data_IF_525299680490
#
_entry.id   IF_525299680490
#
_cell.length_a   1.000
_cell.length_b   1.000
_cell.length_c   1.000
_cell.angle_alpha   90.00
_cell.angle_beta   90.00
_cell.angle_gamma   90.00
#
_symmetry.space_group_name_H-M   'P 1'
#
loop_
_entity.id
_entity.type
_entity.pdbx_description
1 polymer ?
#
# COMPACT_ATOMS: atom_id res chain seq x y z
N UNK A 1 7.81 -16.78 -24.47
CA UNK A 1 6.77 -17.30 -23.90
C UNK A 1 6.41 -16.56 -23.32
N UNK A 2 4.90 -15.78 -23.43
CA UNK A 2 4.59 -14.86 -22.47
C UNK A 2 3.45 -15.10 -21.49
N UNK A 3 4.29 -14.96 -20.50
CA UNK A 3 3.38 -14.93 -18.85
C UNK A 3 1.94 -14.50 -18.57
N UNK A 4 1.15 -15.47 -18.19
CA UNK A 4 -0.40 -14.52 -17.83
C UNK A 4 -1.25 -15.83 -17.60
N UNK A 5 -2.24 -15.26 -16.89
CA UNK A 5 -3.24 -15.78 -16.51
C UNK A 5 -4.50 -15.45 -16.62
N UNK A 6 -5.43 -15.94 -17.15
CA UNK A 6 -6.76 -15.84 -17.88
C UNK A 6 -7.77 -14.78 -16.47
N UNK A 7 -8.16 -13.70 -16.63
CA UNK A 7 -9.30 -12.89 -15.91
C UNK A 7 -10.52 -12.46 -16.38
N UNK A 8 -11.01 -12.82 -17.35
CA UNK A 8 -12.20 -12.68 -17.86
C UNK A 8 -13.07 -13.70 -18.61
N UNK A 9 -14.04 -13.86 -18.35
CA UNK A 9 -15.29 -14.00 -19.52
C UNK A 9 -16.20 -13.11 -19.59
N UNK A 10 -16.92 -12.23 -19.28
CA UNK A 10 -18.00 -11.66 -19.82
C UNK A 10 -18.11 -9.92 -19.28
N UNK A 11 -18.53 -8.92 -20.19
CA UNK A 11 -19.03 -7.42 -19.72
C UNK A 11 -17.94 -6.78 -18.83
N UNK A 12 -17.44 -5.80 -19.49
CA UNK A 12 -16.68 -4.57 -19.14
C UNK A 12 -18.27 -3.42 -19.52
N UNK A 13 -19.28 -2.97 -18.77
CA UNK A 13 -20.31 -1.92 -19.17
C UNK A 13 -19.84 -0.98 -18.84
N UNK A 14 -19.24 -0.21 -20.11
CA UNK A 14 -19.45 0.95 -20.63
C UNK A 14 -17.81 1.37 -21.58
N UNK A 15 -17.68 1.03 -22.50
CA UNK A 15 -16.94 1.04 -23.61
C UNK A 15 -15.53 0.86 -23.91
N UNK A 16 -15.36 -0.54 -24.41
CA UNK A 16 -13.56 0.17 -24.89
C UNK A 16 -13.98 -0.37 -26.84
N UNK A 17 -13.63 0.89 -27.42
CA UNK A 17 -13.53 0.45 -28.50
C UNK A 17 -12.25 -0.52 -29.56
N UNK A 18 -11.56 -1.25 -29.85
CA UNK A 18 -10.59 -1.41 -30.60
C UNK A 18 -11.07 -1.76 -31.93
N UNK A 19 -11.91 -0.91 -32.45
CA UNK A 19 -13.00 -1.30 -33.51
C UNK A 19 -13.58 -2.41 -33.95
N UNK A 20 -14.49 -3.28 -33.46
CA UNK A 20 -15.23 -4.67 -33.74
C UNK A 20 -14.43 -5.16 -34.37
N UNK A 21 -13.89 -6.05 -33.41
CA UNK A 21 -13.75 -7.74 -33.66
C UNK A 21 -13.46 -8.08 -31.90
N UNK A 22 -14.36 -9.22 -32.02
CA UNK A 22 -14.58 -10.65 -30.96
C UNK A 22 -14.48 -10.56 -29.28
N UNK A 23 -15.10 -11.26 -28.99
CA UNK A 23 -15.05 -11.61 -27.30
C UNK A 23 -14.07 -12.29 -27.08
N UNK A 24 -13.14 -11.26 -26.45
CA UNK A 24 -12.04 -11.86 -26.09
C UNK A 24 -11.08 -11.38 -24.96
N UNK A 25 -11.19 -12.36 -23.94
CA UNK A 25 -10.46 -12.50 -22.53
C UNK A 25 -9.37 -11.58 -22.30
N UNK A 26 -8.80 -10.94 -21.71
CA UNK A 26 -7.33 -10.20 -20.82
C UNK A 26 -7.13 -11.45 -20.16
N UNK A 27 -5.65 -11.30 -19.60
CA UNK A 27 -5.13 -12.11 -19.23
C UNK A 27 -3.98 -10.91 -18.14
N UNK A 28 -4.12 -11.21 -17.05
CA UNK A 28 -3.24 -10.44 -15.93
C UNK A 28 -1.64 -10.89 -16.64
N UNK A 29 -1.08 -9.82 -16.42
CA UNK A 29 0.38 -9.76 -16.37
C UNK A 29 1.26 -10.67 -15.03
N UNK A 30 1.83 -11.73 -15.30
CA UNK A 30 2.47 -12.57 -14.16
C UNK A 30 3.68 -12.03 -14.85
N UNK A 31 4.66 -11.61 -13.12
CA UNK A 31 6.27 -10.96 -13.44
C UNK A 31 6.53 -12.30 -13.22
N UNK A 32 7.19 -13.25 -14.20
CA UNK A 32 8.23 -14.07 -14.07
C UNK A 32 9.72 -13.38 -13.56
N UNK A 33 10.62 -13.69 -12.07
CA UNK A 33 11.48 -13.79 -12.05
C UNK A 33 12.70 -13.92 -12.76
N UNK A 34 13.56 -13.22 -12.84
CA UNK A 34 14.59 -13.09 -13.91
C UNK A 34 15.57 -14.41 -13.86
N UNK A 35 15.83 -14.40 -12.23
CA UNK A 35 17.23 -15.21 -11.79
C UNK A 35 16.28 -16.96 -11.66
N UNK A 36 16.99 -17.43 -11.11
CA UNK A 36 16.75 -18.97 -11.02
C UNK A 36 16.53 -19.10 -9.41
N UNK A 37 16.94 -17.97 -8.58
CA UNK A 37 16.90 -18.42 -7.10
C UNK A 37 15.49 -17.32 -6.66
N UNK A 38 14.66 -17.28 -7.27
CA UNK A 38 13.37 -16.70 -6.93
C UNK A 38 12.68 -17.20 -7.77
N UNK A 39 11.74 -18.04 -6.91
CA UNK A 39 10.62 -19.19 -8.07
C UNK A 39 9.07 -18.16 -7.51
N UNK A 40 8.86 -16.74 -7.11
CA UNK A 40 8.26 -16.10 -6.71
C UNK A 40 7.61 -15.42 -8.21
N UNK A 41 6.16 -15.65 -8.34
CA UNK A 41 5.88 -15.22 -9.44
C UNK A 41 4.79 -14.53 -9.29
N UNK A 42 4.55 -12.89 -9.52
CA UNK A 42 4.29 -11.91 -9.13
C UNK A 42 2.69 -10.91 -10.06
N UNK A 43 1.83 -10.96 -9.24
CA UNK A 43 0.83 -10.51 -10.20
C UNK A 43 0.20 -9.32 -10.41
N UNK A 44 0.45 -8.83 -11.74
CA UNK A 44 0.66 -7.27 -11.40
C UNK A 44 -1.03 -6.96 -12.08
N UNK A 45 -1.56 -6.04 -10.67
CA UNK A 45 -3.04 -6.09 -11.12
C UNK A 45 -3.76 -4.94 -11.95
N UNK A 46 -5.09 -5.66 -12.61
CA UNK A 46 -5.21 -4.96 -13.44
C UNK A 46 -6.38 -3.52 -13.12
N UNK A 47 -6.32 -2.84 -12.32
CA UNK A 47 -6.88 -2.19 -11.28
C UNK A 47 -6.23 -0.69 -12.08
N UNK A 48 -6.81 0.32 -12.21
CA UNK A 48 -6.43 1.68 -12.23
C UNK A 48 -7.35 2.75 -12.70
N UNK A 49 -7.15 4.07 -12.28
CA UNK A 49 -8.08 5.18 -12.12
C UNK A 49 -7.86 6.07 -13.76
N UNK A 50 -8.60 6.98 -13.24
CA UNK A 50 -8.89 8.22 -14.06
C UNK A 50 -9.85 9.13 -13.63
N UNK A 51 -9.24 10.74 -14.47
CA UNK A 51 -10.31 11.77 -13.88
C UNK A 51 -11.90 11.51 -14.47
N UNK A 52 -13.05 12.14 -13.81
CA UNK A 52 -14.16 11.85 -14.20
C UNK A 52 -14.86 13.50 -14.15
N UNK A 53 -13.86 14.65 -13.80
CA UNK A 53 -14.24 16.10 -13.90
C UNK A 53 -15.08 16.33 -12.43
N UNK A 54 -14.68 17.89 -12.12
CA UNK A 54 -15.25 18.39 -10.62
C UNK A 54 -15.34 17.35 -10.00
N UNK A 55 -13.54 16.81 -9.20
CA UNK A 55 -12.97 16.22 -8.61
C UNK A 55 -13.86 14.68 -8.04
N UNK A 56 -14.07 14.25 -9.10
CA UNK A 56 -14.52 12.39 -9.37
C UNK A 56 -14.30 11.86 -10.22
N UNK A 57 -13.54 10.11 -9.61
CA UNK A 57 -13.04 9.63 -10.58
C UNK A 57 -13.81 8.16 -10.55
N UNK A 58 -12.98 7.72 -11.96
CA UNK A 58 -13.98 6.27 -12.21
C UNK A 58 -12.77 5.54 -12.05
N UNK A 59 -12.78 4.34 -11.57
CA UNK A 59 -11.66 3.24 -11.64
C UNK A 59 -12.20 2.01 -12.38
N UNK A 60 -11.56 1.23 -12.32
CA UNK A 60 -11.63 0.04 -13.10
C UNK A 60 -10.81 -0.63 -12.25
N UNK A 61 -11.42 -2.13 -11.63
CA UNK A 61 -10.37 -2.79 -10.91
C UNK A 61 -11.43 -4.55 -11.37
N UNK A 62 -10.27 -5.28 -10.38
CA UNK A 62 -11.03 -6.76 -10.93
C UNK A 62 -11.51 -7.33 -9.89
N UNK A 63 -12.77 -7.91 -10.12
CA UNK A 63 -13.97 -8.63 -9.31
C UNK A 63 -13.87 -10.11 -10.08
N UNK A 64 -14.75 -10.86 -9.01
CA UNK A 64 -15.19 -12.17 -9.51
C UNK A 64 -15.60 -12.54 -11.05
N UNK A 65 -16.41 -11.44 -11.50
CA UNK A 65 -16.89 -11.53 -12.91
C UNK A 65 -16.03 -11.23 -14.17
N UNK A 66 -14.60 -10.06 -13.27
CA UNK A 66 -13.74 -9.94 -14.72
C UNK A 66 -13.32 -8.15 -14.03
N UNK A 67 -13.31 -7.15 -15.04
CA UNK A 67 -12.92 -5.74 -14.80
C UNK A 67 -14.59 -4.97 -14.51
N UNK A 68 -14.33 -4.59 -13.77
CA UNK A 68 -15.35 -3.86 -13.28
C UNK A 68 -15.17 -1.99 -12.97
N UNK A 69 -16.06 -1.43 -13.60
CA UNK A 69 -16.03 0.58 -13.13
C UNK A 69 -16.67 0.32 -12.30
N UNK A 70 -16.01 1.16 -10.93
CA UNK A 70 -16.58 1.93 -9.91
C UNK A 70 -16.43 3.44 -9.99
N UNK A 71 -17.72 4.33 -9.88
CA UNK A 71 -17.41 5.46 -9.95
C UNK A 71 -17.27 5.90 -8.14
N UNK A 72 -16.26 6.77 -7.74
CA UNK A 72 -15.52 7.34 -6.36
C UNK A 72 -15.39 8.65 -6.62
N UNK A 73 -15.97 9.22 -5.18
CA UNK A 73 -16.25 10.54 -4.71
C UNK A 73 -15.44 11.02 -4.11
N UNK A 74 -14.76 10.94 -3.75
CA UNK A 74 -14.09 11.49 -3.12
C UNK A 74 -12.06 10.97 -3.41
N UNK A 75 -11.30 11.65 -3.54
CA UNK A 75 -9.88 11.63 -3.53
C UNK A 75 -9.16 10.38 -2.90
N UNK A 76 -9.81 10.09 -1.70
CA UNK A 76 -9.28 9.53 -0.40
C UNK A 76 -8.93 8.08 -0.43
N UNK A 77 -9.52 7.48 -1.21
CA UNK A 77 -9.33 5.98 -1.37
C UNK A 77 -7.97 5.83 -2.49
N UNK A 78 -7.74 4.54 -2.24
CA UNK A 78 -6.67 3.74 -2.41
C UNK A 78 -6.54 3.79 -4.45
N UNK A 79 -6.24 4.72 -5.08
CA UNK A 79 -6.89 4.39 -6.53
C UNK A 79 -6.01 5.37 -7.13
N UNK A 80 -5.78 7.04 -6.55
CA UNK A 80 -5.81 8.30 -7.24
C UNK A 80 -4.20 7.59 -8.03
N UNK A 81 -3.08 6.76 -7.35
CA UNK A 81 -1.72 6.63 -7.83
C UNK A 81 -2.01 5.80 -9.29
N UNK A 82 -2.54 4.81 -9.42
CA UNK A 82 -2.75 4.26 -10.08
C UNK A 82 -2.85 4.77 -11.44
N UNK A 83 -2.17 5.08 -12.76
CA UNK A 83 -3.44 5.79 -14.01
C UNK A 83 -3.70 4.98 -14.88
N UNK A 84 -3.25 3.31 -14.81
CA UNK A 84 -2.73 2.86 -16.19
C UNK A 84 -2.82 1.38 -15.48
N UNK A 85 -3.38 -0.07 -16.35
CA UNK A 85 -3.08 -1.14 -15.70
C UNK A 85 -2.42 -1.72 -16.86
N UNK A 86 -1.57 -2.76 -16.51
CA UNK A 86 -1.00 -3.46 -17.76
C UNK A 86 -1.76 -4.58 -17.50
N UNK A 87 -1.93 -5.42 -19.68
CA UNK A 87 -2.62 -6.63 -19.69
C UNK A 87 -2.22 -7.35 -20.64
N UNK A 88 -2.31 -8.40 -20.80
CA UNK A 88 -2.31 -9.02 -22.26
C UNK A 88 -3.78 -9.36 -22.76
N UNK A 89 -3.57 -8.94 -24.02
CA UNK A 89 -5.10 -9.50 -24.77
C UNK A 89 -4.01 -10.12 -26.05
N UNK A 90 -5.20 -12.07 -25.72
CA UNK A 90 -4.13 -12.38 -26.22
C UNK A 90 -2.36 -13.00 -25.95
N UNK A 91 -1.49 -12.50 -26.70
CA UNK A 91 -0.19 -12.43 -26.84
C UNK A 91 -0.02 -10.93 -26.85
N UNK A 92 -0.11 -9.65 -27.17
CA UNK A 92 0.12 -8.71 -26.62
C UNK A 92 -0.25 -8.08 -25.51
N UNK A 93 1.12 -7.70 -25.03
CA UNK A 93 1.36 -6.61 -24.22
C UNK A 93 0.37 -5.51 -24.38
N UNK A 94 -0.41 -4.80 -23.57
CA UNK A 94 -1.44 -3.37 -24.15
C UNK A 94 -1.62 -2.82 -22.36
N UNK A 95 -1.43 -1.30 -22.28
CA UNK A 95 -1.20 -0.72 -21.27
C UNK A 95 -2.88 -0.23 -21.35
N UNK A 96 -3.91 -0.23 -20.26
CA UNK A 96 -5.02 0.38 -20.32
C UNK A 96 -4.71 1.61 -19.53
N UNK A 97 -5.44 2.31 -19.65
CA UNK A 97 -6.00 3.55 -19.19
C UNK A 97 -7.14 4.33 -18.77
N UNK A 98 -7.36 5.51 -18.68
CA UNK A 98 -9.09 6.21 -18.60
C UNK A 98 -8.70 7.73 -19.44
N UNK A 99 -9.20 7.52 -20.39
CA UNK A 99 -8.98 9.02 -21.37
C UNK A 99 -10.44 9.38 -20.93
N UNK A 100 -10.05 10.54 -20.76
CA UNK A 100 -11.49 12.10 -20.36
C UNK A 100 -11.67 12.90 -21.04
N UNK A 101 -12.14 12.97 -21.65
CA UNK A 101 -12.82 14.13 -23.34
C UNK A 101 -14.23 15.43 -22.36
N UNK A 102 -13.98 16.47 -22.45
CA UNK A 102 -14.67 17.00 -22.29
C UNK A 102 -15.62 17.51 -23.06
N UNK A 103 -17.32 16.94 -23.02
CA UNK A 103 -18.11 16.91 -24.32
C UNK A 103 -18.84 18.26 -24.50
N UNK A 104 -19.04 19.62 -25.04
CA UNK A 104 -19.38 20.45 -24.94
C UNK A 104 -20.59 20.57 -26.23
N UNK A 105 -21.97 19.76 -25.21
CA UNK A 105 -22.84 20.07 -25.83
C UNK A 105 -24.34 21.17 -25.71
N UNK A 106 -24.81 20.98 -26.87
CA UNK A 106 -26.18 22.48 -27.21
C UNK A 106 -27.18 22.50 -26.08
N UNK A 107 -27.04 21.03 -25.24
CA UNK A 107 -28.40 21.21 -24.21
C UNK A 107 -27.33 20.51 -22.99
N UNK A 108 -26.57 19.62 -22.97
CA UNK A 108 -26.14 19.43 -21.61
C UNK A 108 -24.57 19.22 -22.30
N UNK A 109 -23.62 20.38 -21.38
CA UNK A 109 -21.70 19.95 -21.20
C UNK A 109 -21.63 18.91 -19.95
N UNK A 110 -20.95 17.59 -20.45
CA UNK A 110 -20.24 17.12 -19.73
C UNK A 110 -18.97 16.36 -20.07
N UNK A 111 -18.57 15.36 -18.93
CA UNK A 111 -17.45 14.72 -19.00
C UNK A 111 -17.74 13.45 -19.95
N UNK A 112 -16.95 12.75 -20.30
CA UNK A 112 -17.20 11.26 -21.35
C UNK A 112 -15.64 10.62 -20.62
N UNK A 113 -15.73 10.01 -19.87
CA UNK A 113 -14.82 8.89 -19.53
C UNK A 113 -14.77 7.30 -20.49
N UNK A 114 -13.38 7.54 -21.11
CA UNK A 114 -13.28 6.09 -21.98
C UNK A 114 -12.35 5.06 -21.76
N UNK A 115 -12.29 4.05 -21.65
CA UNK A 115 -10.90 2.76 -21.12
C UNK A 115 -10.00 2.55 -22.81
N UNK A 116 -9.13 3.86 -22.77
CA UNK A 116 -8.35 3.26 -24.15
C UNK A 116 -7.29 2.19 -23.58
N UNK A 117 -6.93 2.06 -24.60
CA UNK A 117 -6.04 0.91 -24.77
C UNK A 117 -4.74 1.11 -25.57
N UNK A 118 -3.62 0.74 -24.96
CA UNK A 118 -2.19 1.20 -25.90
C UNK A 118 -1.60 0.06 -26.10
N UNK A 119 -1.40 -0.65 -26.97
CA UNK A 119 -0.24 -1.59 -27.54
C UNK A 119 0.97 -1.26 -27.51
N UNK A 120 1.75 -1.96 -26.02
CA UNK A 120 2.93 -1.68 -26.33
C UNK A 120 3.87 -2.72 -27.52
N UNK A 121 4.95 -1.94 -27.46
CA UNK A 121 6.26 -2.30 -27.94
C UNK A 121 6.86 -3.83 -27.21
N UNK A 122 6.70 -4.00 -26.77
CA UNK A 122 6.86 -5.32 -25.45
C UNK A 122 6.62 -6.38 -25.63
N UNK A 123 6.79 -7.68 -25.90
CA UNK A 123 6.75 -8.66 -25.63
C UNK A 123 6.05 -9.40 -23.93
N UNK A 124 6.91 -8.90 -22.76
CA UNK A 124 6.65 -9.53 -21.67
C UNK A 124 7.22 -8.44 -20.34
N UNK A 125 6.92 -8.51 -19.42
CA UNK A 125 7.47 -7.70 -18.00
C UNK A 125 7.81 -8.74 -17.30
N UNK A 126 9.56 -8.66 -16.54
CA UNK A 126 10.21 -9.50 -15.79
C UNK A 126 10.14 -8.82 -14.76
N UNK A 127 11.35 -9.70 -13.69
CA UNK A 127 11.73 -8.48 -12.47
C UNK A 127 13.25 -9.62 -11.70
N UNK A 128 13.61 -8.52 -11.39
CA UNK A 128 14.80 -9.30 -10.04
C UNK A 128 14.85 -8.39 -9.24
N UNK A 129 15.13 -9.46 -8.20
CA UNK A 129 15.72 -9.04 -6.77
C UNK A 129 16.60 -7.87 -6.71
N UNK A 130 16.39 -7.12 -6.16
CA UNK A 130 17.62 -5.83 -5.93
C UNK A 130 18.58 -6.26 -4.55
N UNK A 131 19.80 -6.18 -4.42
CA UNK A 131 20.23 -6.05 -3.27
C UNK A 131 19.86 -4.68 -2.18
N UNK A 132 19.58 -3.63 -2.92
CA UNK A 132 19.06 -2.59 -2.23
C UNK A 132 17.57 -2.64 -1.62
N UNK A 133 17.05 -3.46 -2.27
CA UNK A 133 15.46 -3.82 -1.61
C UNK A 133 14.63 -3.43 -3.02
N UNK A 134 15.14 -2.09 -3.57
CA UNK A 134 14.52 -2.08 -5.03
C UNK A 134 14.47 -2.73 -6.03
N UNK A 135 13.66 -3.74 -5.76
CA UNK A 135 12.89 -4.92 -7.24
C UNK A 135 13.08 -3.42 -8.53
N UNK A 136 13.69 -4.50 -9.65
CA UNK A 136 13.83 -3.96 -10.87
C UNK A 136 13.31 -4.29 -11.76
N UNK A 137 12.42 -4.11 -12.15
CA UNK A 137 11.67 -4.51 -13.52
C UNK A 137 12.31 -4.41 -14.89
N UNK A 138 11.86 -5.40 -15.73
CA UNK A 138 12.33 -5.32 -16.98
C UNK A 138 11.25 -5.26 -18.06
N UNK A 139 11.38 -4.90 -19.10
CA UNK A 139 10.44 -5.03 -20.66
C UNK A 139 11.21 -6.24 -21.34
N UNK A 140 10.78 -7.19 -22.09
CA UNK A 140 11.10 -7.54 -23.43
C UNK A 140 10.90 -6.72 -24.65
N UNK A 141 12.15 -6.17 -25.46
CA UNK A 141 12.06 -5.68 -26.66
C UNK A 141 10.88 -6.62 -27.92
N UNK A 142 10.78 -6.30 -29.02
CA UNK A 142 10.36 -7.32 -30.32
C UNK A 142 10.94 -8.32 -30.41
N UNK A 143 12.68 -8.76 -29.93
CA UNK A 143 13.50 -9.84 -30.23
C UNK A 143 13.71 -10.41 -28.98
N UNK A 144 13.00 -10.11 -28.02
CA UNK A 144 12.88 -10.60 -26.69
C UNK A 144 14.50 -10.25 -25.66
N UNK A 145 15.35 -9.25 -26.46
CA UNK A 145 15.64 -8.80 -24.94
C UNK A 145 15.42 -8.31 -24.39
N UNK A 146 16.72 -8.49 -22.82
CA UNK A 146 15.54 -7.57 -21.62
C UNK A 146 16.63 -6.25 -21.70
N UNK A 147 15.39 -5.11 -21.37
CA UNK A 147 16.03 -3.76 -21.21
C UNK A 147 15.13 -3.76 -19.90
N UNK A 148 16.24 -2.25 -19.83
CA UNK A 148 15.01 -1.93 -18.46
C UNK A 148 14.40 -1.12 -18.71
N UNK A 149 12.97 -1.38 -17.62
CA UNK A 149 11.67 -0.75 -17.56
C UNK A 149 11.96 0.78 -17.77
N UNK A 150 10.99 0.98 -18.80
CA UNK A 150 11.19 2.77 -18.91
C UNK A 150 9.66 3.32 -17.91
N UNK A 151 9.28 2.21 -16.77
CA UNK A 151 7.91 2.32 -16.32
C UNK A 151 8.37 1.84 -14.57
N UNK A 152 9.41 1.87 -13.91
CA UNK A 152 9.80 1.08 -13.14
C UNK A 152 9.30 1.17 -11.58
N UNK A 153 9.18 2.90 -11.65
CA UNK A 153 8.62 3.52 -10.40
C UNK A 153 7.10 2.88 -10.38
N UNK A 154 6.48 3.21 -11.52
CA UNK A 154 5.30 2.54 -11.83
C UNK A 154 4.82 1.16 -11.29
N UNK A 155 5.44 0.31 -12.16
CA UNK A 155 5.46 -1.02 -11.59
C UNK A 155 5.61 -1.23 -10.24
N UNK A 156 7.14 -0.68 -9.82
CA UNK A 156 7.21 -0.83 -7.91
C UNK A 156 5.51 -0.45 -7.14
N UNK A 157 5.42 0.22 -8.02
CA UNK A 157 4.30 0.73 -6.87
C UNK A 157 2.84 -0.38 -7.33
N UNK A 158 2.65 -0.64 -8.70
CA UNK A 158 1.32 -1.84 -8.94
C UNK A 158 1.91 -3.00 -8.01
N UNK A 159 3.15 -3.55 -8.37
CA UNK A 159 3.48 -4.63 -7.94
C UNK A 159 3.53 -4.53 -6.29
N UNK A 160 3.18 -3.72 -5.28
CA UNK A 160 2.74 -3.05 -4.10
C UNK A 160 1.39 -3.36 -3.58
N UNK A 161 0.71 -3.10 -4.49
CA UNK A 161 -0.95 -3.48 -4.31
C UNK A 161 -1.53 -4.47 -5.31
N UNK A 162 -0.52 -5.86 -5.56
CA UNK A 162 -0.86 -7.02 -5.76
C UNK A 162 -1.75 -7.51 -5.00
N UNK A 163 -2.61 -8.51 -5.26
CA UNK A 163 -3.21 -9.76 -4.36
C UNK A 163 -2.42 -10.50 -4.20
N UNK A 164 -1.10 -10.19 -3.46
CA UNK A 164 -0.08 -11.36 -3.09
C UNK A 164 -0.47 -12.57 -2.27
N UNK A 165 -0.67 -13.87 -2.42
CA UNK A 165 -0.82 -14.75 -1.46
C UNK A 165 -0.16 -14.88 -0.11
N UNK A 166 -0.50 -15.24 0.76
CA UNK A 166 0.17 -14.63 2.31
C UNK A 166 1.96 -15.18 2.16
N UNK A 167 2.00 -16.58 1.34
CA UNK A 167 3.61 -16.44 2.11
C UNK A 167 4.53 -16.13 0.54
N UNK A 168 3.89 -15.53 -0.33
CA UNK A 168 4.40 -14.55 -1.61
C UNK A 168 4.66 -12.85 -0.52
N UNK A 169 3.97 -12.89 0.38
CA UNK A 169 3.50 -11.02 0.78
C UNK A 169 4.82 -10.96 2.16
N UNK A 170 4.92 -13.04 2.94
CA UNK A 170 6.29 -13.17 3.91
C UNK A 170 7.59 -12.73 3.13
N UNK A 171 6.80 -13.23 1.90
CA UNK A 171 8.75 -13.14 0.95
C UNK A 171 9.35 -11.56 0.65
N UNK A 172 8.49 -11.22 0.41
CA UNK A 172 8.07 -9.60 0.00
C UNK A 172 8.64 -8.71 0.81
N UNK A 173 8.13 -8.82 1.73
CA UNK A 173 7.95 -8.04 2.93
C UNK A 173 9.04 -8.13 3.59
N UNK A 174 9.49 -9.07 3.78
CA UNK A 174 11.28 -8.79 4.84
C UNK A 174 12.19 -8.44 3.43
N UNK A 175 12.40 -8.49 2.15
CA UNK A 175 13.08 -7.80 1.27
C UNK A 175 13.03 -6.51 1.03
N UNK A 176 11.80 -5.81 1.82
CA UNK A 176 11.38 -4.48 1.63
C UNK A 176 12.85 -3.43 2.42
N UNK A 177 13.33 -2.10 1.17
CA UNK A 177 14.02 -1.87 2.39
C UNK A 177 13.05 -0.75 3.17
N UNK A 178 13.79 0.46 3.86
CA UNK A 178 13.13 1.10 4.82
C UNK A 178 12.51 2.45 4.14
N UNK A 179 12.88 2.74 2.78
CA UNK A 179 12.57 3.71 1.27
C UNK A 179 11.51 2.99 1.10
N UNK A 180 11.91 1.90 0.44
CA UNK A 180 10.47 0.99 0.08
C UNK A 180 8.99 1.62 0.81
N UNK A 181 9.22 0.62 2.14
CA UNK A 181 8.31 0.90 3.31
C UNK A 181 7.51 2.10 3.54
N UNK A 182 8.94 3.42 3.61
CA UNK A 182 8.41 5.20 3.43
C UNK A 182 7.16 5.13 2.16
N UNK A 183 7.25 4.54 0.84
CA UNK A 183 6.72 5.00 -0.28
C UNK A 183 5.62 4.13 -0.24
N UNK A 184 5.70 2.89 0.42
CA UNK A 184 4.56 2.08 0.50
C UNK A 184 3.57 2.08 1.43
N UNK A 185 3.62 2.96 2.48
CA UNK A 185 2.88 3.64 3.80
C UNK A 185 1.83 3.79 3.07
N UNK A 186 1.63 5.09 2.42
CA UNK A 186 0.68 6.18 2.10
C UNK A 186 -0.24 4.98 0.89
N UNK A 187 -0.21 3.73 0.70
CA UNK A 187 -0.83 3.19 -0.51
C UNK A 187 -1.54 1.48 0.00
N UNK A 188 -0.65 0.94 1.82
CA UNK A 188 -1.13 -0.37 1.99
C UNK A 188 -2.35 0.17 3.25
N UNK A 189 -3.08 -1.05 2.79
CA UNK A 189 -4.87 -0.93 3.68
C UNK A 189 -4.00 -1.55 4.72
N UNK A 190 -5.09 -1.70 5.48
CA UNK A 190 -4.79 -1.80 6.71
C UNK A 190 -4.98 -3.65 7.13
N UNK A 191 -5.75 -4.12 5.88
CA UNK A 191 -5.58 -5.30 5.54
C UNK A 191 -4.38 -6.13 5.33
N UNK A 192 -3.64 -5.01 4.51
CA UNK A 192 -2.34 -5.38 3.87
C UNK A 192 -1.34 -5.02 4.81
N UNK A 193 -1.18 -4.02 5.95
CA UNK A 193 -1.12 -3.83 7.16
C UNK A 193 -0.84 -4.85 8.16
N UNK A 194 -1.87 -5.42 8.87
CA UNK A 194 -2.08 -6.43 9.29
C UNK A 194 -0.93 -7.84 8.81
N UNK A 195 -0.95 -8.25 7.62
CA UNK A 195 0.20 -8.95 7.07
C UNK A 195 1.35 -9.00 6.47
N UNK A 196 1.63 -7.71 6.65
CA UNK A 196 3.43 -7.48 6.57
C UNK A 196 3.96 -7.40 8.24
N UNK A 197 3.15 -6.77 8.65
CA UNK A 197 3.13 -6.58 10.17
C UNK A 197 4.57 -7.86 11.02
N UNK A 198 3.88 -8.96 10.84
CA UNK A 198 4.57 -9.99 11.49
C UNK A 198 5.90 -10.56 10.91
N UNK A 199 6.14 -9.88 9.51
CA UNK A 199 7.78 -10.35 8.63
C UNK A 199 8.43 -8.80 8.93
N UNK A 200 8.03 -7.84 9.11
CA UNK A 200 9.55 -6.15 9.41
C UNK A 200 9.77 -7.06 10.63
N UNK A 201 11.17 -6.39 10.37
CA UNK A 201 11.82 -6.27 11.73
C UNK A 201 11.70 -4.91 12.32
N UNK A 202 12.32 -4.46 13.21
CA UNK A 202 12.00 -3.29 14.02
C UNK A 202 12.37 -2.31 13.17
N UNK A 203 13.30 -1.97 12.86
CA UNK A 203 14.40 -0.83 11.63
C UNK A 203 12.86 -0.72 10.46
N UNK A 204 12.22 -1.80 9.99
CA UNK A 204 11.33 -1.30 8.81
C UNK A 204 9.92 -1.16 9.18
N UNK A 205 9.98 -1.49 10.96
CA UNK A 205 8.39 -1.00 11.44
C UNK A 205 8.70 -0.33 11.73
N UNK A 206 9.25 0.92 12.34
CA UNK A 206 9.81 2.27 12.26
C UNK A 206 9.73 3.26 11.29
N UNK A 207 10.66 2.42 10.00
CA UNK A 207 10.78 3.23 8.71
C UNK A 207 8.95 3.65 8.11
N UNK A 208 8.02 2.08 8.59
CA UNK A 208 6.50 2.48 8.07
C UNK A 208 5.93 3.31 9.20
N UNK A 209 6.36 2.89 9.87
CA UNK A 209 5.29 3.63 11.46
C UNK A 209 5.70 5.19 11.01
N UNK A 210 6.56 5.60 10.36
CA UNK A 210 6.58 7.31 10.70
C UNK A 210 6.21 7.86 9.29
N UNK A 211 5.76 6.68 8.30
CA UNK A 211 5.40 7.42 7.31
C UNK A 211 3.81 6.90 6.59
N UNK A 212 2.65 6.30 8.01
CA UNK A 212 1.72 6.19 8.12
C UNK A 212 1.09 7.17 8.66
N UNK A 213 0.00 7.56 7.73
CA UNK A 213 -1.21 8.46 8.53
C UNK A 213 -1.83 8.19 9.63
N UNK A 214 -2.47 9.16 10.61
CA UNK A 214 -2.93 8.84 11.83
C UNK A 214 -3.81 8.06 12.22
N UNK A 215 -4.40 7.42 10.91
CA UNK A 215 -5.84 6.16 10.83
C UNK A 215 -5.21 4.99 10.65
N UNK A 216 -3.71 5.01 10.07
CA UNK A 216 -3.46 3.83 9.23
C UNK A 216 -2.49 3.13 10.52
N UNK A 217 -1.70 4.44 11.28
CA UNK A 217 -0.93 4.09 12.76
C UNK A 217 -1.62 3.71 13.69
N UNK A 218 -3.24 3.91 13.70
CA UNK A 218 -3.38 3.12 14.66
C UNK A 218 -4.06 2.06 14.33
N UNK A 219 -4.45 1.92 13.22
CA UNK A 219 -4.48 0.48 12.48
C UNK A 219 -3.17 -0.42 12.96
N UNK A 220 -2.31 -0.30 12.44
CA UNK A 220 -1.19 -0.67 12.70
C UNK A 220 -1.24 -0.87 14.24
N UNK A 221 -1.21 -0.35 15.54
CA UNK A 221 -1.10 -0.82 16.15
C UNK A 221 -2.03 -1.85 17.24
N UNK A 222 -3.42 -2.17 16.73
CA UNK A 222 -3.78 -2.90 17.27
C UNK A 222 -3.03 -4.81 16.78
N UNK A 223 -2.85 -4.66 15.54
CA UNK A 223 -1.78 -5.66 15.32
C UNK A 223 -0.56 -6.22 15.67
N UNK A 224 0.04 -4.87 16.57
CA UNK A 224 1.39 -5.43 16.99
C UNK A 224 1.23 -5.98 18.37
N UNK A 225 2.43 -7.23 18.53
CA UNK A 225 2.55 -7.38 19.95
C UNK A 225 2.81 -6.56 21.10
N UNK A 226 3.44 -6.60 21.99
CA UNK A 226 3.70 -6.01 22.66
C UNK A 226 5.16 -5.61 22.96
N UNK A 227 5.89 -6.84 22.60
CA UNK A 227 7.11 -6.51 22.08
C UNK A 227 7.49 -5.86 20.89
N UNK A 228 6.40 -6.02 19.73
CA UNK A 228 6.56 -4.86 18.54
C UNK A 228 6.38 -3.39 19.01
N UNK A 229 5.10 -3.47 19.89
CA UNK A 229 4.80 -2.00 20.32
C UNK A 229 5.95 -1.07 21.33
N UNK A 230 6.72 -2.26 22.13
CA UNK A 230 7.60 -1.34 23.29
C UNK A 230 9.00 -0.89 22.20
N UNK A 231 9.09 -1.78 21.23
CA UNK A 231 10.34 -1.53 20.20
C UNK A 231 10.26 -0.70 19.64
N UNK A 232 8.75 -0.43 18.50
CA UNK A 232 8.26 0.62 18.12
C UNK A 232 8.41 2.31 19.02
N UNK A 233 7.87 1.76 20.36
CA UNK A 233 7.50 3.33 21.15
C UNK A 233 8.70 3.88 21.00
N UNK A 234 10.07 3.18 21.89
CA UNK A 234 11.06 3.46 21.67
C UNK A 234 11.94 4.87 20.75
N UNK A 235 11.64 3.86 19.10
CA UNK A 235 11.83 4.99 18.55
C UNK A 235 11.25 5.79 17.41
N UNK A 236 9.69 5.74 17.92
CA UNK A 236 8.70 6.83 17.19
C UNK A 236 9.18 8.01 18.06
N UNK A 237 8.92 8.99 17.16
CA UNK A 237 8.81 10.79 17.46
C UNK A 237 7.48 10.89 18.54
N UNK A 238 7.88 11.76 19.61
CA UNK A 238 6.80 12.11 20.18
C UNK A 238 5.10 12.39 20.03
N UNK A 239 5.31 13.02 19.00
CA UNK A 239 4.27 12.97 18.19
C UNK A 239 3.16 12.27 17.95
N UNK A 240 4.20 10.92 17.51
CA UNK A 240 3.44 9.63 16.89
C UNK A 240 3.22 8.60 18.54
N UNK A 241 3.45 9.13 19.12
CA UNK A 241 3.21 8.48 20.82
C UNK A 241 2.06 8.87 21.20
N UNK A 242 1.34 10.53 20.99
CA UNK A 242 0.16 11.03 21.28
C UNK A 242 -0.94 10.41 20.58
N UNK A 243 -0.73 9.71 19.27
CA UNK A 243 -1.62 8.98 18.44
C UNK A 243 -1.89 7.77 19.28
N UNK A 244 -0.96 6.97 19.39
CA UNK A 244 -0.96 5.35 19.65
C UNK A 244 -1.46 5.69 20.91
N UNK A 245 -0.70 6.28 22.24
CA UNK A 245 -0.91 6.04 23.17
C UNK A 245 -2.65 5.82 23.81
N UNK A 246 -3.52 6.92 23.35
CA UNK A 246 -4.78 6.82 23.92
C UNK A 246 -5.79 5.37 23.18
N UNK A 247 -5.25 4.84 22.40
CA UNK A 247 -5.83 3.81 22.15
C UNK A 247 -5.23 2.24 22.64
N UNK A 248 -3.82 2.55 23.08
CA UNK A 248 -3.95 1.42 23.97
C UNK A 248 -4.52 0.74 24.96
N UNK A 249 -4.41 -0.97 24.97
CA UNK A 249 -5.19 -1.18 25.96
C UNK A 249 -4.35 -0.71 27.36
N UNK A 250 -5.20 -1.93 28.62
CA UNK A 250 -4.00 -1.68 29.72
C UNK A 250 -3.02 -2.49 29.91
N UNK A 251 -3.06 -3.22 29.22
CA UNK A 251 -1.84 -4.76 29.18
C UNK A 251 -0.70 -3.69 28.18
N UNK A 252 -1.27 -3.60 26.79
CA UNK A 252 0.16 -2.88 26.18
C UNK A 252 0.75 -1.54 26.54
N UNK A 253 -0.22 -0.68 27.36
CA UNK A 253 0.15 0.62 27.89
C UNK A 253 1.10 0.04 29.14
N UNK A 254 0.84 -1.14 30.05
CA UNK A 254 1.46 -0.77 31.24
C UNK A 254 3.10 -1.83 30.49
N UNK A 255 2.89 -2.74 29.74
CA UNK A 255 4.27 -2.90 28.71
C UNK A 255 5.10 -2.05 28.41
N UNK A 256 4.52 -0.90 27.77
CA UNK A 256 5.44 0.41 26.78
C UNK A 256 6.14 1.02 28.22
N UNK A 257 4.92 1.16 29.13
CA UNK A 257 5.78 2.44 30.45
C UNK A 257 6.74 1.67 31.27
N UNK A 258 6.93 0.34 31.11
CA UNK A 258 8.28 -0.51 32.16
C UNK A 258 8.92 -0.18 31.50
N UNK A 259 9.52 -0.04 30.24
CA UNK A 259 10.68 0.35 29.25
C UNK A 259 11.06 1.91 29.16
N UNK A 260 9.97 2.50 29.01
CA UNK A 260 10.15 4.53 28.70
C UNK A 260 10.88 4.88 29.95
N UNK A 261 11.69 5.57 29.92
CA UNK A 261 12.15 6.61 30.72
C UNK A 261 11.31 7.75 31.29
N UNK A 262 12.03 8.16 32.61
CA UNK A 262 10.86 9.18 33.05
C UNK A 262 10.31 10.49 32.21
N UNK A 263 11.13 11.06 31.65
CA UNK A 263 10.87 11.91 30.44
C UNK A 263 9.71 11.38 29.67
N UNK A 264 9.70 9.86 29.51
CA UNK A 264 9.16 9.99 27.61
C UNK A 264 7.59 9.52 28.76
N UNK A 265 7.86 8.79 29.88
CA UNK A 265 6.78 8.51 30.71
C UNK A 265 6.21 9.96 30.63
N UNK A 266 6.39 11.41 30.90
CA UNK A 266 5.68 13.05 31.37
C UNK A 266 5.33 13.12 29.89
N UNK A 267 6.02 12.75 28.72
CA UNK A 267 5.75 13.34 27.13
C UNK A 267 4.51 12.47 26.85
N UNK A 268 3.92 11.19 27.43
CA UNK A 268 2.53 10.84 27.42
C UNK A 268 1.33 10.74 28.03
N UNK A 269 1.84 11.43 29.51
CA UNK A 269 0.65 11.63 29.99
C UNK A 269 -0.19 12.79 29.83
N UNK A 270 0.09 13.91 29.08
CA UNK A 270 -1.23 14.62 28.71
C UNK A 270 -2.15 13.99 27.55
N UNK A 271 -2.02 12.89 26.81
CA UNK A 271 -2.40 11.80 26.16
C UNK A 271 -3.63 10.84 26.38
N UNK A 272 -3.17 10.28 27.87
CA UNK A 272 -3.66 9.26 28.62
C UNK A 272 -5.36 9.49 28.91
N UNK A 273 -6.26 8.47 28.75
CA UNK A 273 -7.45 9.08 28.96
C UNK A 273 -7.67 8.73 30.65
N UNK A 274 -8.10 8.90 31.60
CA UNK A 274 -8.71 8.61 32.60
C UNK A 274 -8.44 7.27 33.41
N UNK A 275 -8.75 6.43 32.53
CA UNK A 275 -8.89 5.30 33.02
C UNK A 275 -7.58 4.42 32.66
N UNK A 276 -6.63 5.17 31.74
CA UNK A 276 -5.01 4.77 31.40
C UNK A 276 -4.68 5.19 32.58
N UNK A 277 -4.94 6.39 32.90
CA UNK A 277 -3.76 7.08 34.07
C UNK A 277 -4.31 6.04 35.60
N UNK A 278 -5.15 5.86 35.29
CA UNK A 278 -5.14 4.82 37.04
C UNK A 278 -3.91 3.56 36.80
N UNK A 279 -4.38 3.00 35.36
CA UNK A 279 -3.29 1.54 35.01
C UNK A 279 -1.87 2.17 35.19
N UNK A 280 -1.39 3.25 34.42
CA UNK A 280 -0.01 3.95 34.51
C UNK A 280 0.29 4.47 36.40
N UNK A 281 -0.27 4.22 36.79
CA UNK A 281 0.18 4.91 38.61
C UNK A 281 0.06 3.90 39.01
N UNK A 282 -0.42 2.62 39.02
CA UNK A 282 0.10 1.13 39.19
C UNK A 282 1.22 0.88 38.46
N UNK A 283 1.86 1.09 37.61
CA UNK A 283 3.17 0.63 37.08
C UNK A 283 3.90 1.58 36.51
N UNK A 284 3.94 2.45 37.53
CA UNK A 284 5.12 3.61 37.49
C UNK A 284 6.27 2.66 38.28
N UNK A 285 7.63 2.58 38.21
CA UNK A 285 8.50 2.14 39.39
C UNK A 285 8.89 4.03 39.90
N UNK A 286 9.83 3.44 41.28
CA UNK A 286 10.24 4.43 42.30
C UNK A 286 10.63 5.86 41.28
N UNK A 287 11.69 5.72 40.44
CA UNK A 287 12.22 6.83 39.39
C UNK A 287 11.25 7.42 38.89
N UNK A 288 10.14 6.86 38.10
CA UNK A 288 9.42 7.25 37.70
C UNK A 288 8.37 7.91 38.05
N UNK A 289 7.69 7.13 39.19
CA UNK A 289 6.69 8.45 39.94
C UNK A 289 7.77 9.64 40.55
N UNK A 290 9.07 9.44 41.07
CA UNK A 290 9.90 10.37 41.76
C UNK A 290 10.16 11.28 40.75
N UNK A 291 10.53 11.62 39.67
CA UNK A 291 10.32 12.75 38.59
C UNK A 291 9.25 13.64 38.24
N UNK A 292 7.97 12.33 38.39
CA UNK A 292 6.51 12.97 37.91
C UNK A 292 6.36 13.72 39.05
N UNK A 293 6.45 13.44 40.53
CA UNK A 293 6.19 13.85 41.39
C UNK A 293 6.77 15.31 41.92
N UNK A 294 8.11 15.42 41.36
CA UNK A 294 8.89 16.69 41.69
C UNK A 294 8.39 17.83 40.44
N UNK A 295 7.75 17.28 39.41
CA UNK A 295 7.48 18.20 38.33
C UNK A 295 5.75 18.73 38.87
N UNK A 296 4.89 18.25 39.80
CA UNK A 296 3.79 18.65 39.66
C UNK A 296 3.96 19.31 41.11
N UNK A 297 4.55 19.22 41.19
CA UNK A 297 4.92 20.03 42.97
C UNK A 297 5.52 21.57 42.73
N UNK A 298 5.89 21.47 41.54
CA UNK A 298 7.22 22.67 41.07
C UNK A 298 5.92 23.00 39.93
N UNK A 299 4.84 22.82 39.75
CA UNK A 299 3.83 23.46 38.65
C UNK A 299 2.72 24.31 39.74
N UNK A 300 3.17 23.79 40.84
CA UNK A 300 1.95 24.57 42.26
C UNK A 300 2.26 25.46 42.45
#
# INVERSE_FOLDING_TARGET
MVPGKEVLKDQIRHNIDWSRTHRTSVKKVELVPLDDKNDVVLNLPAKFCGDLCKDRFICIEENEEGLASKAEHDSSSDYVNNKHALVYYGNTLVKLSIATEFVQGIVVSGCRSTVGSERLKYQYVTWEESDTGNNKYYFSDKEGNIIDSPDNEALQTLCYTADLTENQLKTFANTLSNEQLQVLAQNLTDNQLQKIIPELNSNQLQALAENLTDEQLQALVDHLTNHQLQTLAQELNPEKLQIIVPILNDAQLEALVRDLNPEQVKEILPHLKVDQFKALIKTLNDEQFTVLAKTWLSTT
#
